data_IF_914105338586
#
_entry.id   IF_914105338586
#
_cell.length_a   1.000
_cell.length_b   1.000
_cell.length_c   1.000
_cell.angle_alpha   90.00
_cell.angle_beta   90.00
_cell.angle_gamma   90.00
#
_symmetry.space_group_name_H-M   'P 1'
#
loop_
_entity.id
_entity.type
_entity.pdbx_description
1 polymer ?
#
# COMPACT_ATOMS: atom_id res chain seq x y z
N UNK A 1 -13.31 -12.15 62.40
CA UNK A 1 -13.60 -12.36 60.71
C UNK A 1 -13.76 -11.23 60.13
N UNK A 2 -12.48 -10.89 58.70
CA UNK A 2 -12.15 -10.26 58.08
C UNK A 2 -12.41 -10.54 56.80
N UNK A 3 -13.52 -9.54 56.00
CA UNK A 3 -14.07 -10.03 54.39
C UNK A 3 -12.93 -9.53 53.78
N UNK A 4 -12.53 -10.24 52.40
CA UNK A 4 -11.45 -9.78 51.39
C UNK A 4 -13.02 -9.73 50.36
N UNK A 5 -12.82 -8.01 50.15
CA UNK A 5 -13.26 -7.78 49.00
C UNK A 5 -12.64 -7.90 47.61
N UNK A 6 -12.86 -8.99 46.42
CA UNK A 6 -13.09 -8.88 45.09
C UNK A 6 -13.19 -7.80 44.90
N UNK A 7 -12.50 -6.81 43.98
CA UNK A 7 -12.42 -5.54 43.23
C UNK A 7 -12.57 -6.00 41.86
N UNK A 8 -13.73 -6.77 41.34
CA UNK A 8 -13.66 -6.79 40.33
C UNK A 8 -13.65 -5.44 39.03
N UNK A 9 -12.46 -5.37 38.53
CA UNK A 9 -11.86 -4.34 37.26
C UNK A 9 -13.08 -4.45 36.37
N UNK A 10 -13.90 -3.13 35.97
CA UNK A 10 -14.74 -3.55 34.54
C UNK A 10 -13.35 -3.72 33.76
N UNK A 11 -14.10 -5.36 33.18
CA UNK A 11 -13.48 -5.06 31.66
C UNK A 11 -14.56 -4.76 30.39
N UNK A 12 -14.24 -3.56 29.92
CA UNK A 12 -14.51 -2.62 28.64
C UNK A 12 -13.68 -2.09 28.03
N UNK A 13 -12.70 -2.67 26.87
CA UNK A 13 -12.55 -2.58 26.21
C UNK A 13 -13.51 -3.20 25.00
N UNK A 14 -14.16 -2.30 24.53
CA UNK A 14 -14.93 -2.66 23.17
C UNK A 14 -14.30 -4.05 22.63
N UNK A 15 -14.37 -4.68 22.20
CA UNK A 15 -13.95 -5.57 21.42
C UNK A 15 -14.43 -4.70 19.89
N UNK A 16 -13.54 -4.15 19.17
CA UNK A 16 -13.64 -3.58 17.85
C UNK A 16 -14.38 -4.77 17.05
N UNK A 17 -15.59 -4.55 16.49
CA UNK A 17 -15.91 -5.61 15.14
C UNK A 17 -15.04 -5.53 14.54
N UNK A 18 -14.99 -6.99 13.29
CA UNK A 18 -14.42 -7.71 12.59
C UNK A 18 -14.63 -6.47 10.88
N UNK A 19 -16.47 -5.84 11.24
CA UNK A 19 -16.32 -4.67 10.27
C UNK A 19 -15.80 -3.10 10.34
N UNK A 20 -15.20 -2.54 11.70
CA UNK A 20 -14.47 -1.52 11.99
C UNK A 20 -13.30 -2.01 11.62
N UNK A 21 -12.77 -3.28 11.93
CA UNK A 21 -11.21 -3.38 11.64
C UNK A 21 -10.99 -3.61 9.70
N UNK A 22 -12.11 -3.60 9.30
CA UNK A 22 -12.21 -3.57 8.04
C UNK A 22 -11.41 -2.46 7.46
N UNK A 23 -12.58 -1.48 7.88
CA UNK A 23 -12.68 -0.49 6.92
C UNK A 23 -11.46 0.44 8.09
N UNK A 24 -10.73 0.07 8.94
CA UNK A 24 -9.99 0.76 9.40
C UNK A 24 -8.65 0.09 8.76
N UNK A 25 -8.46 -1.24 8.02
CA UNK A 25 -7.42 -1.73 7.76
C UNK A 25 -7.71 -1.21 5.95
N UNK A 26 -8.53 -1.18 5.20
CA UNK A 26 -8.92 -0.79 4.35
C UNK A 26 -8.67 0.74 3.78
N UNK A 27 -8.41 1.63 4.71
CA UNK A 27 -8.58 3.01 4.91
C UNK A 27 -6.50 3.23 4.86
N UNK A 28 -6.03 4.32 4.14
CA UNK A 28 -4.48 4.87 4.01
C UNK A 28 -4.44 5.71 4.86
N UNK A 29 -5.38 6.15 5.39
CA UNK A 29 -5.09 7.21 6.43
C UNK A 29 -6.17 7.32 8.07
N UNK A 30 -6.18 5.92 7.83
CA UNK A 30 -6.99 5.17 9.18
C UNK A 30 -5.74 6.07 10.75
N UNK A 31 -6.52 6.42 11.52
CA UNK A 31 -5.68 6.63 12.61
C UNK A 31 -5.46 5.16 13.27
N UNK A 32 -4.65 4.39 13.19
CA UNK A 32 -4.14 3.01 13.69
C UNK A 32 -3.03 2.49 13.14
N UNK A 33 -1.97 2.29 13.59
CA UNK A 33 -0.69 1.93 13.33
C UNK A 33 -0.92 0.55 12.53
N UNK A 34 0.02 0.53 11.45
CA UNK A 34 -0.34 -0.83 10.38
C UNK A 34 0.87 -1.67 10.15
N UNK A 35 1.43 -2.27 10.04
CA UNK A 35 2.37 -2.73 9.09
C UNK A 35 2.00 -4.25 7.92
N UNK A 36 1.70 -3.62 6.93
CA UNK A 36 1.05 -4.46 5.16
C UNK A 36 2.63 -4.83 5.05
N UNK A 37 2.42 -6.26 4.62
CA UNK A 37 3.36 -7.20 3.47
C UNK A 37 2.63 -7.16 2.29
N UNK A 38 3.28 -6.38 1.24
CA UNK A 38 2.31 -6.52 -0.07
C UNK A 38 3.16 -7.32 -0.90
N UNK A 39 3.02 -9.18 -1.45
CA UNK A 39 3.93 -9.05 -2.56
C UNK A 39 2.93 -9.09 -3.93
N UNK A 40 3.51 -8.75 -4.64
CA UNK A 40 3.54 -8.63 -6.02
C UNK A 40 4.40 -9.24 -6.97
N UNK A 41 3.74 -10.44 -7.51
CA UNK A 41 4.34 -11.57 -8.67
C UNK A 41 3.95 -11.26 -9.86
N UNK A 42 4.82 -10.42 -10.61
CA UNK A 42 4.78 -9.92 -12.24
C UNK A 42 4.98 -10.87 -12.58
N UNK A 43 4.18 -11.45 -13.90
CA UNK A 43 4.39 -12.38 -14.43
C UNK A 43 4.46 -12.13 -16.28
N UNK A 44 5.07 -12.31 -17.35
CA UNK A 44 5.68 -12.15 -18.71
C UNK A 44 6.86 -10.20 -18.62
N UNK A 45 7.70 -10.12 -17.54
CA UNK A 45 8.59 -9.15 -17.42
C UNK A 45 9.58 -9.23 -18.04
N UNK A 46 9.80 -8.16 -18.84
CA UNK A 46 10.69 -7.90 -19.58
C UNK A 46 11.67 -8.61 -20.98
N UNK A 47 12.26 -9.06 -21.94
CA UNK A 47 11.95 -10.14 -23.20
C UNK A 47 12.39 -11.17 -23.07
N UNK A 48 12.51 -11.49 -21.94
CA UNK A 48 12.69 -13.17 -21.50
C UNK A 48 11.61 -13.40 -20.98
N UNK A 49 10.58 -12.89 -20.74
CA UNK A 49 9.35 -13.16 -20.18
C UNK A 49 9.52 -13.85 -18.66
N UNK A 50 10.39 -13.28 -18.08
CA UNK A 50 10.48 -13.41 -16.74
C UNK A 50 9.46 -13.61 -15.50
N UNK A 51 9.91 -13.75 -14.52
CA UNK A 51 8.87 -13.17 -13.16
C UNK A 51 9.37 -12.49 -12.19
N UNK A 52 8.63 -11.11 -11.60
CA UNK A 52 9.67 -10.44 -10.98
C UNK A 52 8.57 -10.33 -9.90
N UNK A 53 9.53 -10.58 -8.61
CA UNK A 53 8.61 -10.61 -7.61
C UNK A 53 9.13 -9.08 -6.27
N UNK A 54 8.48 -8.35 -6.33
CA UNK A 54 8.90 -7.10 -5.40
C UNK A 54 7.11 -6.91 -3.66
N UNK A 55 8.51 -7.29 -2.78
CA UNK A 55 7.63 -7.64 -1.48
C UNK A 55 7.93 -6.02 -1.07
N UNK A 56 7.15 -5.78 -0.75
CA UNK A 56 6.82 -3.74 0.09
C UNK A 56 6.63 -4.03 1.14
N UNK A 57 7.17 -3.58 1.78
CA UNK A 57 7.29 -3.97 4.12
C UNK A 57 6.74 -2.12 3.89
N UNK A 58 5.99 -2.29 4.29
CA UNK A 58 5.09 -0.88 4.68
C UNK A 58 4.45 -0.13 6.05
N UNK A 59 5.57 0.40 6.96
CA UNK A 59 5.00 0.48 8.50
C UNK A 59 3.95 2.31 7.83
N UNK A 60 3.10 1.77 8.84
CA UNK A 60 2.28 3.36 8.39
C UNK A 60 2.22 3.64 10.54
N UNK A 61 2.23 4.70 10.38
CA UNK A 61 2.41 5.37 11.18
C UNK A 61 1.25 6.30 11.93
N UNK A 62 0.62 7.02 12.40
CA UNK A 62 -0.79 7.84 12.77
C UNK A 62 0.45 9.06 13.88
N UNK A 63 0.74 9.98 13.85
CA UNK A 63 0.83 11.12 15.04
C UNK A 63 -0.06 12.10 14.79
N UNK A 64 -0.64 12.36 16.36
CA UNK A 64 -1.59 13.11 16.16
C UNK A 64 -1.41 14.59 16.50
N UNK A 65 -1.63 15.20 15.99
CA UNK A 65 -1.06 16.99 15.66
C UNK A 65 -2.62 17.62 16.59
N UNK A 66 -2.30 17.60 17.44
CA UNK A 66 -3.13 18.42 18.76
C UNK A 66 -4.46 17.54 18.49
N UNK A 67 -5.82 18.42 18.39
CA UNK A 67 -6.99 17.68 18.63
C UNK A 67 -7.40 17.39 17.02
N UNK A 68 -7.38 18.16 16.09
CA UNK A 68 -7.67 18.13 14.96
C UNK A 68 -7.04 17.97 13.60
N UNK A 69 -6.16 17.26 13.98
CA UNK A 69 -5.25 16.90 12.84
C UNK A 69 -4.06 15.11 12.90
N UNK A 70 -4.17 14.50 12.10
CA UNK A 70 -3.28 13.68 12.02
C UNK A 70 -2.01 13.85 11.30
N UNK A 71 -0.79 13.02 11.68
CA UNK A 71 0.45 13.34 10.39
C UNK A 71 0.40 11.94 10.22
N UNK A 72 0.18 11.40 9.07
CA UNK A 72 0.58 9.95 8.68
C UNK A 72 1.28 9.75 7.96
N UNK A 73 2.50 9.43 8.67
CA UNK A 73 3.59 8.73 7.77
C UNK A 73 3.41 7.30 7.33
N UNK A 74 4.18 6.98 6.25
CA UNK A 74 3.94 5.85 5.44
C UNK A 74 5.60 5.69 4.75
N UNK A 75 6.13 4.57 4.98
CA UNK A 75 7.37 4.41 4.78
C UNK A 75 7.43 3.12 4.04
N UNK A 76 7.94 2.63 2.43
CA UNK A 76 7.83 1.45 1.57
C UNK A 76 9.28 1.23 1.43
N UNK A 77 9.60 -0.33 1.89
CA UNK A 77 10.76 -0.66 1.87
C UNK A 77 10.41 -1.95 0.64
N UNK A 78 10.95 -2.05 -0.67
CA UNK A 78 10.52 -2.88 -1.53
C UNK A 78 11.46 -4.09 -1.84
N UNK A 79 11.39 -4.98 -1.50
CA UNK A 79 12.21 -6.21 -1.52
C UNK A 79 12.16 -6.60 -3.22
N UNK A 80 13.18 -6.66 -3.81
CA UNK A 80 13.14 -7.12 -5.48
C UNK A 80 13.43 -8.06 -5.65
N UNK A 81 13.11 -9.29 -6.44
CA UNK A 81 13.64 -9.99 -7.05
C UNK A 81 13.24 -10.12 -8.50
N UNK A 82 14.04 -9.52 -9.45
CA UNK A 82 14.40 -8.93 -10.43
C UNK A 82 14.70 -9.97 -11.92
N UNK A 83 14.06 -10.44 -12.40
CA UNK A 83 14.92 -11.22 -13.92
C UNK A 83 15.49 -10.44 -14.74
N UNK A 84 16.62 -11.43 -15.36
CA UNK A 84 17.45 -10.79 -16.42
C UNK A 84 16.20 -9.83 -17.49
N UNK A 85 17.20 -8.74 -18.01
CA UNK A 85 16.61 -7.89 -19.25
C UNK A 85 17.59 -8.54 -20.21
N UNK A 86 18.23 -9.24 -20.11
CA UNK A 86 19.20 -9.71 -21.19
C UNK A 86 20.53 -10.37 -21.27
N UNK A 87 21.04 -10.92 -22.26
CA UNK A 87 21.35 -12.20 -22.46
C UNK A 87 22.61 -12.30 -21.27
N UNK A 88 23.06 -12.53 -20.52
CA UNK A 88 24.29 -13.13 -20.07
C UNK A 88 24.09 -12.58 -18.60
N UNK A 89 22.95 -11.57 -17.88
CA UNK A 89 22.34 -11.55 -16.77
C UNK A 89 22.09 -12.57 -16.32
N UNK A 90 21.84 -12.46 -14.74
CA UNK A 90 21.52 -12.80 -13.63
C UNK A 90 20.11 -12.62 -12.92
N UNK A 91 19.34 -13.79 -12.42
CA UNK A 91 18.50 -12.51 -11.72
C UNK A 91 19.21 -11.71 -10.73
N UNK A 92 18.81 -10.72 -10.33
CA UNK A 92 19.19 -9.98 -8.92
C UNK A 92 18.51 -9.83 -7.97
N UNK A 93 18.26 -10.07 -6.99
CA UNK A 93 17.80 -9.86 -5.79
C UNK A 93 17.97 -8.43 -4.75
N UNK A 94 17.28 -8.03 -4.40
CA UNK A 94 18.07 -6.88 -3.25
C UNK A 94 16.99 -5.80 -2.67
N UNK A 95 17.44 -4.85 -2.30
CA UNK A 95 16.93 -3.77 -2.07
C UNK A 95 16.01 -2.58 -3.13
N UNK A 96 15.25 -2.37 -3.11
CA UNK A 96 14.75 -1.07 -4.61
C UNK A 96 15.04 -0.04 -3.84
N UNK A 97 14.58 1.43 -4.02
CA UNK A 97 14.29 2.22 -3.40
C UNK A 97 13.22 2.78 -2.50
N UNK A 98 13.47 3.34 -1.40
CA UNK A 98 12.59 3.88 -0.35
C UNK A 98 11.87 4.82 -0.67
N UNK A 99 11.13 4.42 -0.45
CA UNK A 99 9.47 5.89 -0.48
C UNK A 99 9.11 6.15 0.87
N UNK A 100 8.81 7.41 1.25
CA UNK A 100 8.62 8.09 2.86
C UNK A 100 7.55 9.14 1.79
N UNK A 101 6.34 8.99 2.77
CA UNK A 101 5.24 10.04 2.77
C UNK A 101 4.87 10.39 3.90
N UNK A 102 4.08 11.22 3.75
CA UNK A 102 3.37 11.92 5.07
C UNK A 102 2.04 12.51 4.72
N UNK A 103 1.06 12.17 5.20
CA UNK A 103 -0.50 12.32 4.62
C UNK A 103 -0.64 13.80 6.08
N UNK A 104 -1.51 14.60 5.52
CA UNK A 104 -2.24 15.40 6.55
C UNK A 104 -3.32 14.78 6.46
N UNK A 105 -4.12 14.49 7.74
CA UNK A 105 -5.23 14.29 7.54
C UNK A 105 -6.21 14.80 8.97
N UNK A 106 -7.58 15.17 8.52
CA UNK A 106 -8.42 15.49 9.76
C UNK A 106 -8.35 14.62 11.10
N UNK A 107 -8.13 14.33 11.81
CA UNK A 107 -9.21 13.41 13.24
C UNK A 107 -10.23 13.31 13.36
N UNK A 108 -11.51 13.80 12.21
CA UNK A 108 -12.64 13.45 12.66
C UNK A 108 -13.02 13.24 11.56
N UNK A 109 -13.15 12.76 10.33
CA UNK A 109 -13.60 12.80 9.22
C UNK A 109 -14.76 11.52 9.21
N UNK A 110 -16.35 12.42 8.86
CA UNK A 110 -17.41 12.09 9.44
C UNK A 110 -17.31 10.69 8.10
N UNK A 111 -18.07 10.47 7.13
CA UNK A 111 -17.95 9.59 5.76
C UNK A 111 -16.63 9.80 4.59
N UNK A 112 -16.18 11.10 4.48
CA UNK A 112 -15.22 11.37 4.10
C UNK A 112 -14.05 11.61 4.46
N UNK A 113 -13.11 10.81 3.97
CA UNK A 113 -11.69 10.64 4.63
C UNK A 113 -10.93 11.27 3.41
N UNK A 114 -9.98 11.87 3.65
CA UNK A 114 -9.04 13.06 3.04
C UNK A 114 -7.29 13.01 3.67
N UNK A 115 -6.46 12.88 3.02
CA UNK A 115 -4.85 13.43 3.19
C UNK A 115 -4.70 13.61 1.66
N UNK A 116 -3.68 14.70 2.32
CA UNK A 116 -2.64 15.39 1.57
C UNK A 116 -1.22 15.68 1.65
N UNK A 117 -0.01 15.50 1.42
CA UNK A 117 1.05 15.84 1.55
C UNK A 117 2.13 15.83 1.01
N UNK A 118 3.68 15.03 0.77
CA UNK A 118 4.62 15.14 0.45
C UNK A 118 5.08 13.22 0.20
N UNK A 119 5.60 13.04 -0.66
CA UNK A 119 6.00 11.82 -1.36
C UNK A 119 7.75 11.88 -1.56
N UNK A 120 8.36 11.79 -1.21
CA UNK A 120 10.01 11.56 -1.08
C UNK A 120 10.19 10.17 -1.25
N UNK A 121 11.31 9.67 -2.25
CA UNK A 121 12.07 8.89 -2.86
C UNK A 121 13.27 8.35 -2.72
N UNK A 122 14.12 7.54 -1.94
CA UNK A 122 15.38 7.56 -1.63
C UNK A 122 16.13 6.73 -2.16
N UNK A 123 17.34 6.94 -2.68
CA UNK A 123 18.34 6.09 -3.70
C UNK A 123 19.10 5.12 -2.78
N UNK A 124 17.85 4.32 -2.02
CA UNK A 124 18.55 3.11 -1.09
C UNK A 124 18.72 1.62 -1.93
N UNK A 125 18.28 1.35 -3.20
CA UNK A 125 18.70 0.20 -3.59
C UNK A 125 20.05 -0.22 -3.71
N UNK A 126 19.84 -1.58 -3.69
CA UNK A 126 21.13 -2.05 -3.41
C UNK A 126 22.29 -2.43 -4.53
N UNK A 127 21.12 -2.55 -5.65
CA UNK A 127 21.78 -2.95 -7.51
C UNK A 127 21.49 -1.51 -7.80
N UNK A 128 21.77 -1.15 -8.78
CA UNK A 128 21.50 0.19 -10.11
C UNK A 128 20.62 -0.40 -11.14
N UNK A 129 19.94 -1.75 -11.13
CA UNK A 129 19.09 -2.39 -11.75
C UNK A 129 17.60 -2.52 -10.73
N UNK A 130 17.82 -2.01 -9.84
CA UNK A 130 16.47 -2.18 -8.65
C UNK A 130 16.09 -0.52 -8.13
N UNK A 131 16.62 0.48 -8.92
CA UNK A 131 16.00 1.62 -8.72
C UNK A 131 16.63 2.78 -9.32
N UNK A 132 16.19 3.83 -8.96
CA UNK A 132 17.00 4.84 -9.41
C UNK A 132 18.21 5.88 -8.58
N UNK A 133 19.70 6.03 -9.04
CA UNK A 133 20.09 6.96 -7.78
C UNK A 133 20.06 8.08 -7.52
N UNK A 134 18.80 8.47 -8.20
CA UNK A 134 18.32 9.95 -8.44
C UNK A 134 17.67 9.73 -6.65
N UNK A 135 17.38 11.23 -5.77
CA UNK A 135 16.40 11.25 -5.23
C UNK A 135 15.06 11.52 -6.02
N UNK A 136 14.03 11.76 -5.62
CA UNK A 136 12.54 12.01 -6.08
C UNK A 136 11.96 12.85 -4.68
N UNK A 137 11.07 13.73 -5.60
CA UNK A 137 9.91 14.33 -4.75
C UNK A 137 8.49 14.88 -5.51
N UNK A 138 7.77 14.49 -4.83
CA UNK A 138 6.17 14.94 -5.06
C UNK A 138 5.01 15.25 -4.29
N UNK A 139 3.99 15.75 -4.57
CA UNK A 139 2.83 15.82 -4.19
C UNK A 139 2.37 14.09 -3.95
N UNK A 140 1.43 13.65 -2.93
CA UNK A 140 0.64 12.65 -2.81
C UNK A 140 -0.37 13.18 -2.20
N UNK A 141 -1.80 12.50 -2.68
CA UNK A 141 -3.14 12.78 -2.03
C UNK A 141 -3.52 11.77 -2.53
N UNK A 142 -4.94 11.58 -1.21
CA UNK A 142 -5.85 10.35 -0.86
C UNK A 142 -6.91 10.95 -0.77
N UNK A 143 -7.89 10.41 -1.22
CA UNK A 143 -9.56 10.86 -0.57
C UNK A 143 -10.50 9.24 -0.62
N UNK A 144 -10.88 9.20 0.11
CA UNK A 144 -12.13 8.13 -0.02
C UNK A 144 -13.81 7.72 1.05
N UNK A 145 -14.72 7.24 1.28
CA UNK A 145 -15.72 7.12 1.27
C UNK A 145 -16.11 6.20 1.75
N UNK A 146 -16.85 6.19 3.11
CA UNK A 146 -17.43 5.07 3.81
C UNK A 146 -18.66 5.04 3.76
N UNK A 147 -19.38 4.63 3.20
CA UNK A 147 -21.18 4.59 2.60
C UNK A 147 -21.57 2.83 2.82
N UNK A 148 -21.67 2.73 4.06
CA UNK A 148 -22.50 1.18 4.49
C UNK A 148 -21.45 0.11 4.55
N UNK A 149 -21.90 -0.91 3.46
CA UNK A 149 -20.92 -1.92 3.48
C UNK A 149 -19.58 -1.51 2.15
N UNK A 150 -19.68 -0.36 1.40
CA UNK A 150 -18.96 -0.08 0.44
C UNK A 150 -17.62 0.69 1.14
N UNK A 151 -16.39 0.80 0.98
CA UNK A 151 -15.09 1.59 1.09
C UNK A 151 -14.84 2.09 -0.41
N UNK A 152 -14.65 3.40 -0.56
CA UNK A 152 -14.14 3.38 -1.98
C UNK A 152 -13.39 5.18 -1.87
N UNK A 153 -12.18 4.84 -3.28
CA UNK A 153 -12.11 6.16 -2.83
C UNK A 153 -10.27 5.79 -4.04
N UNK A 154 -9.42 6.71 -3.88
CA UNK A 154 -8.16 6.59 -5.07
C UNK A 154 -7.07 7.51 -4.43
N UNK A 155 -5.98 6.96 -4.05
CA UNK A 155 -4.52 7.78 -4.06
C UNK A 155 -3.90 8.16 -5.24
N UNK A 156 -3.55 9.00 -4.97
CA UNK A 156 -2.47 9.79 -6.37
C UNK A 156 -1.58 10.13 -6.23
N UNK A 157 -0.06 10.28 -6.98
CA UNK A 157 0.97 10.73 -6.03
C UNK A 157 1.74 11.07 -8.23
N UNK A 158 2.59 11.98 -7.63
CA UNK A 158 3.60 12.01 -8.74
C UNK A 158 5.06 12.56 -8.31
N UNK A 159 5.71 12.14 -9.14
CA UNK A 159 7.19 12.01 -8.19
C UNK A 159 8.36 12.41 -9.35
N UNK A 160 8.90 13.40 -9.08
CA UNK A 160 9.96 13.97 -9.92
C UNK A 160 11.23 13.18 -9.86
N UNK A 161 12.14 13.13 -10.66
CA UNK A 161 13.59 12.97 -10.27
C UNK A 161 14.31 14.28 -9.60
N UNK A 162 15.02 14.53 -8.80
CA UNK A 162 16.12 15.65 -8.09
C UNK A 162 17.49 15.23 -8.66
N UNK A 163 17.61 15.92 -9.84
CA UNK A 163 19.27 16.50 -11.08
C UNK A 163 19.15 15.19 -12.10
N UNK A 164 20.32 14.60 -11.82
CA UNK A 164 20.58 13.47 -13.01
C UNK A 164 20.49 13.88 -14.76
N UNK A 165 20.97 13.32 -15.40
CA UNK A 165 21.12 13.60 -16.98
C UNK A 165 19.87 13.47 -17.05
N UNK A 166 19.63 13.94 -18.69
CA UNK A 166 18.19 13.84 -19.09
C UNK A 166 17.63 11.91 -19.80
N UNK A 167 18.63 11.16 -19.57
CA UNK A 167 18.48 9.58 -19.31
C UNK A 167 17.96 8.81 -18.03
N UNK A 168 18.38 9.74 -17.09
CA UNK A 168 18.32 9.33 -16.00
C UNK A 168 16.78 9.75 -15.08
N UNK A 169 16.81 11.03 -15.62
CA UNK A 169 15.60 11.96 -15.42
C UNK A 169 14.25 10.71 -15.58
N UNK A 170 13.31 10.87 -14.67
CA UNK A 170 11.95 10.77 -14.30
C UNK A 170 11.00 11.32 -14.18
N UNK A 171 9.87 11.07 -14.43
CA UNK A 171 8.10 11.70 -13.93
C UNK A 171 7.76 10.70 -13.93
N UNK A 172 7.24 10.62 -12.90
CA UNK A 172 6.39 9.13 -12.71
C UNK A 172 4.73 9.51 -11.89
N UNK A 173 4.06 9.72 -12.17
CA UNK A 173 2.89 9.64 -11.89
C UNK A 173 2.22 7.78 -11.31
N UNK A 174 1.59 8.49 -10.35
CA UNK A 174 0.59 6.74 -9.77
C UNK A 174 -1.25 7.13 -9.31
N UNK A 175 -1.80 6.38 -9.68
CA UNK A 175 -3.08 6.21 -9.17
C UNK A 175 -3.64 4.77 -9.07
N UNK A 176 -4.11 5.07 -7.93
CA UNK A 176 -4.71 4.05 -7.48
C UNK A 176 -5.64 4.16 -6.38
N UNK A 177 -6.81 3.84 -7.73
CA UNK A 177 -8.29 3.97 -7.49
C UNK A 177 -8.14 2.47 -6.28
N UNK A 178 -9.28 2.32 -5.97
CA UNK A 178 -9.87 1.45 -4.33
C UNK A 178 -11.15 1.20 -4.29
N UNK A 179 -11.59 0.16 -4.62
CA UNK A 179 -13.09 -0.25 -3.71
C UNK A 179 -13.10 -1.02 -3.05
N UNK A 180 -13.66 -1.08 -2.13
CA UNK A 180 -14.28 -2.91 -1.22
C UNK A 180 -15.42 -2.60 -0.85
N UNK A 181 -16.28 -3.69 -0.77
CA UNK A 181 -17.25 -4.27 -0.40
C UNK A 181 -17.24 -5.69 0.95
N UNK A 182 -17.64 -4.93 1.65
CA UNK A 182 -17.58 -5.51 3.25
C UNK A 182 -18.90 -6.29 3.18
N UNK A 183 -18.91 -7.86 3.23
CA UNK A 183 -19.92 -8.66 3.68
C UNK A 183 -20.22 -8.50 5.06
N UNK A 184 -19.99 -7.83 5.89
CA UNK A 184 -20.70 -8.07 7.53
C UNK A 184 -19.55 -8.22 8.28
N UNK A 185 -20.12 -9.27 9.23
CA UNK A 185 -19.95 -9.84 10.54
C UNK A 185 -18.63 -10.59 10.09
N UNK A 186 -18.67 -11.10 9.18
CA UNK A 186 -17.40 -12.36 9.18
C UNK A 186 -16.21 -11.77 8.71
N UNK A 187 -15.65 -10.64 7.96
CA UNK A 187 -14.72 -9.99 7.85
C UNK A 187 -14.57 -10.30 6.31
N UNK A 188 -14.98 -10.90 5.97
CA UNK A 188 -15.02 -11.23 4.17
C UNK A 188 -15.49 -9.82 3.49
N UNK A 189 -14.49 -9.57 2.33
CA UNK A 189 -15.14 -8.15 1.51
C UNK A 189 -14.19 -8.34 0.01
N UNK A 190 -15.10 -8.36 -0.54
CA UNK A 190 -14.62 -8.02 -2.34
C UNK A 190 -13.50 -6.59 -2.05
N UNK A 191 -12.58 -6.58 -3.58
CA UNK A 191 -11.65 -5.84 -3.59
C UNK A 191 -10.83 -5.40 -4.31
N UNK A 192 -10.77 -4.62 -5.13
CA UNK A 192 -10.07 -3.88 -6.22
C UNK A 192 -9.35 -2.95 -6.02
N UNK A 193 -8.07 -2.88 -6.17
CA UNK A 193 -7.61 -1.62 -6.10
C UNK A 193 -5.98 -1.66 -7.05
N UNK A 194 -6.67 -1.58 -8.41
CA UNK A 194 -5.23 -1.67 -9.45
C UNK A 194 -4.31 -0.29 -9.32
N UNK A 195 -2.99 -0.34 -9.02
CA UNK A 195 -2.03 0.25 -9.28
C UNK A 195 -1.70 0.72 -10.76
N UNK A 196 -2.17 2.04 -11.16
CA UNK A 196 -1.80 2.67 -12.53
C UNK A 196 -0.77 3.42 -12.62
N UNK A 197 -0.01 3.46 -13.16
CA UNK A 197 1.14 4.24 -13.36
C UNK A 197 1.37 4.43 -14.74
N UNK A 198 2.24 6.04 -14.78
CA UNK A 198 2.37 6.45 -16.01
C UNK A 198 3.76 7.15 -15.57
N UNK A 199 4.92 7.10 -16.68
CA UNK A 199 6.21 7.63 -16.95
C UNK A 199 6.16 8.68 -17.77
N UNK A 200 5.69 9.82 -17.57
CA UNK A 200 5.11 11.30 -18.46
C UNK A 200 6.90 11.58 -19.29
N UNK A 201 7.75 10.70 -18.83
CA UNK A 201 8.68 11.50 -19.89
C UNK A 201 8.99 10.36 -21.26
N UNK A 202 8.59 9.30 -21.03
CA UNK A 202 8.99 8.49 -22.14
C UNK A 202 7.51 7.73 -22.36
N UNK A 203 6.04 8.40 -21.54
CA UNK A 203 5.30 8.21 -22.42
C UNK A 203 4.19 6.70 -22.08
N UNK A 204 5.10 5.82 -21.51
CA UNK A 204 4.96 4.44 -20.94
C UNK A 204 3.40 4.61 -19.75
N UNK A 205 2.83 3.89 -20.47
CA UNK A 205 1.44 3.49 -18.69
C UNK A 205 1.23 2.19 -18.89
N UNK A 206 1.19 1.92 -17.35
CA UNK A 206 0.49 0.29 -16.78
C UNK A 206 -0.84 0.41 -16.29
N UNK A 207 -1.93 0.11 -16.83
CA UNK A 207 -3.09 0.03 -16.29
C UNK A 207 -3.53 -1.21 -16.13
N UNK A 208 -3.78 -2.11 -14.88
CA UNK A 208 -4.29 -2.91 -14.27
C UNK A 208 -5.39 -3.19 -14.23
N UNK A 209 -6.46 -3.54 -14.80
CA UNK A 209 -7.72 -4.35 -14.25
C UNK A 209 -7.62 -5.32 -14.05
N UNK A 210 -8.87 -5.89 -12.55
CA UNK A 210 -8.92 -6.99 -11.76
C UNK A 210 -8.93 -6.30 -10.34
N UNK A 211 -9.06 -7.96 -9.48
CA UNK A 211 -9.06 -7.49 -8.12
C UNK A 211 -9.34 -8.74 -7.55
N UNK A 212 -9.77 -9.01 -6.44
CA UNK A 212 -9.83 -10.33 -6.02
C UNK A 212 -10.95 -10.33 -4.03
N UNK A 213 -10.53 -10.89 -3.30
CA UNK A 213 -11.30 -11.40 -2.07
C UNK A 213 -9.97 -10.67 -0.79
N UNK A 214 -10.65 -10.28 0.25
CA UNK A 214 -9.58 -10.14 1.74
C UNK A 214 -10.82 -10.61 2.58
N UNK A 215 -9.99 -10.91 3.87
CA UNK A 215 -10.18 -11.79 4.86
C UNK A 215 -9.68 -10.66 6.08
N UNK A 216 -10.45 -10.67 7.16
CA UNK A 216 -10.11 -9.94 8.48
C UNK A 216 -10.20 -11.43 9.32
N UNK A 217 -9.16 -11.00 10.37
CA UNK A 217 -8.76 -12.19 11.03
C UNK A 217 -7.98 -11.96 12.43
N UNK A 218 -8.48 -12.55 13.53
CA UNK A 218 -7.39 -11.93 14.85
C UNK A 218 -6.92 -13.58 14.76
N UNK A 219 -4.99 -13.38 14.46
CA UNK A 219 -3.90 -14.16 14.96
C UNK A 219 -3.78 -14.44 16.28
N UNK A 220 -3.84 -15.84 16.88
CA UNK A 220 -3.94 -15.82 18.05
C UNK A 220 -5.16 -15.40 19.14
N UNK A 221 -6.09 -14.91 18.55
CA UNK A 221 -7.66 -14.34 19.34
C UNK A 221 -7.53 -13.05 19.72
N UNK A 222 -6.37 -12.22 19.21
CA UNK A 222 -5.68 -10.64 19.99
C UNK A 222 -5.29 -9.73 18.67
N UNK A 223 -4.12 -10.74 17.34
CA UNK A 223 -3.67 -9.25 16.80
C UNK A 223 -4.56 -9.73 16.01
N UNK A 224 -5.03 -8.63 15.37
CA UNK A 224 -5.76 -8.38 13.52
C UNK A 224 -4.97 -8.13 12.88
N UNK A 225 -5.50 -9.31 11.43
CA UNK A 225 -4.66 -9.39 10.44
C UNK A 225 -5.56 -9.52 9.47
N UNK A 226 -5.66 -8.23 8.31
CA UNK A 226 -5.95 -8.36 7.12
C UNK A 226 -5.39 -9.25 6.06
N UNK A 227 -5.73 -10.10 5.26
CA UNK A 227 -5.73 -10.80 4.28
C UNK A 227 -6.31 -10.35 3.07
N UNK A 228 -5.41 -10.22 1.81
CA UNK A 228 -6.12 -10.17 0.57
C UNK A 228 -5.30 -10.76 -0.47
N UNK A 229 -6.08 -11.07 -1.78
CA UNK A 229 -5.21 -11.72 -2.81
C UNK A 229 -6.32 -11.28 -3.87
N UNK A 230 -5.51 -10.86 -4.70
CA UNK A 230 -5.97 -10.12 -6.17
C UNK A 230 -5.51 -10.65 -7.37
N UNK A 231 -5.90 -10.47 -8.10
CA UNK A 231 -5.31 -10.86 -9.61
C UNK A 231 -5.55 -10.00 -10.77
N UNK A 232 -4.69 -9.19 -11.37
CA UNK A 232 -4.59 -8.30 -12.33
C UNK A 232 -4.06 -8.55 -14.01
N UNK A 233 -4.58 -8.23 -14.94
CA UNK A 233 -4.62 -8.49 -16.26
C UNK A 233 -4.43 -6.11 -16.77
N UNK A 234 -2.87 -6.50 -17.07
CA UNK A 234 -2.39 -4.80 -17.46
C UNK A 234 -2.71 -4.98 -18.71
N UNK A 235 -4.17 -4.65 -18.89
CA UNK A 235 -4.55 -3.92 -20.36
C UNK A 235 -3.93 -2.92 -21.37
N UNK A 236 -2.94 -2.36 -20.97
CA UNK A 236 -2.06 -1.11 -21.27
C UNK A 236 -0.96 -1.97 -20.27
N UNK A 237 0.42 -1.81 -20.97
CA UNK A 237 1.38 -1.89 -20.91
C UNK A 237 2.61 -1.91 -22.07
N UNK A 238 3.96 -1.07 -21.55
CA UNK A 238 5.14 -1.42 -22.70
C UNK A 238 5.06 -2.36 -22.94
N UNK A 239 4.88 -2.87 -24.00
CA UNK A 239 5.43 -4.15 -25.17
C UNK A 239 6.66 -4.51 -24.79
N UNK A 240 6.46 -5.80 -24.96
CA UNK A 240 7.94 -6.67 -24.34
C UNK A 240 8.85 -6.12 -23.37
N UNK A 241 8.15 -5.29 -22.21
CA UNK A 241 8.84 -5.14 -21.65
C UNK A 241 8.04 -5.07 -19.83
N UNK A 242 6.74 -4.27 -20.06
CA UNK A 242 5.62 -4.44 -18.67
C UNK A 242 5.00 -5.76 -18.42
N UNK A 243 5.22 -6.10 -17.28
CA UNK A 243 3.85 -7.50 -17.23
C UNK A 243 2.90 -7.51 -17.36
N UNK A 244 2.31 -9.11 -18.26
CA UNK A 244 1.13 -8.51 -18.26
C UNK A 244 0.09 -8.76 -17.54
N UNK A 245 0.33 -9.80 -16.62
CA UNK A 245 -0.39 -10.72 -15.46
C UNK A 245 0.08 -10.11 -14.18
N UNK A 246 -0.21 -10.29 -13.11
CA UNK A 246 -0.30 -9.10 -11.40
C UNK A 246 -0.41 -10.36 -10.59
N UNK A 247 -0.61 -10.90 -9.83
CA UNK A 247 -0.95 -11.80 -8.65
C UNK A 247 -0.27 -11.05 -7.55
N UNK A 248 -1.43 -10.61 -6.71
CA UNK A 248 -0.82 -9.38 -5.80
C UNK A 248 -1.78 -10.31 -4.46
N UNK A 249 -0.61 -10.71 -3.22
CA UNK A 249 -0.88 -11.36 -2.19
C UNK A 249 -0.33 -9.87 -1.06
N UNK A 250 -1.52 -9.46 0.02
CA UNK A 250 -1.00 -8.76 1.14
C UNK A 250 -1.54 -9.46 3.15
N UNK A 251 -0.81 -9.18 3.26
CA UNK A 251 -0.86 -9.44 4.64
C UNK A 251 -0.67 -8.16 5.73
N UNK A 252 -1.71 -7.49 6.33
CA UNK A 252 -1.57 -6.48 7.00
C UNK A 252 -1.95 -6.60 8.68
N UNK A 253 -0.87 -6.63 9.06
CA UNK A 253 -1.29 -6.71 10.97
C UNK A 253 -1.25 -5.00 11.47
N UNK A 254 -2.63 -5.12 11.94
CA UNK A 254 -2.92 -3.86 12.32
C UNK A 254 -2.87 -3.73 14.26
N UNK A 255 -1.91 -2.77 14.83
CA UNK A 255 -2.06 -2.31 16.24
C UNK A 255 -3.09 -1.27 16.65
N UNK A 256 -3.26 -1.53 17.66
CA UNK A 256 -4.26 -0.31 18.34
C UNK A 256 -3.34 0.58 18.73
N UNK A 257 -3.43 2.01 18.59
CA UNK A 257 -2.50 3.20 18.73
C UNK A 257 -3.35 3.50 21.04
#
# INVERSE_FOLDING_TARGET
MAALGLVAAPAWAAEQSAEELAQAAQNPVANMISLPFQNNTNFNVGPENGVQNVLNIQPVIPISLGTNWNLITRTIFPVISQPPFGPGQNTQFGLGDTFFSAFLSPTRPGKFFWGLGPLIQFPTHTDDRLGSTLWGLGPTAVALLIDGPWLYGALANNVWSLGGNDREQYNNFLIQPFVNYNFGKTGTFLTSAPIVTANWRTGDWVVPLGGGLGQIFKLFGKQAVSATLQAYYNVVHPQDLGPEWQIRFSLAFLFPK
#
